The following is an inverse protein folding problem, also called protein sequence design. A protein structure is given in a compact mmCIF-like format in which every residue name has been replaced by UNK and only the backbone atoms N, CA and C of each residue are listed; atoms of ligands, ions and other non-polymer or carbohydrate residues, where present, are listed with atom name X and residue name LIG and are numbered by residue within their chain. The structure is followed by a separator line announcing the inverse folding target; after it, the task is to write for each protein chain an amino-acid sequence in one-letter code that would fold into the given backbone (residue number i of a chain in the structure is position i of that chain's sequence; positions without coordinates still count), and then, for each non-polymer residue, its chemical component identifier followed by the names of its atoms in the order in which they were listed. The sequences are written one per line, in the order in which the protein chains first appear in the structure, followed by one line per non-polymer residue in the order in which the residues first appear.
data_IF_758075767659
#
_entry.id   IF_758075767659
#
_cell.length_a   1.000
_cell.length_b   1.000
_cell.length_c   1.000
_cell.angle_alpha   90.00
_cell.angle_beta   90.00
_cell.angle_gamma   90.00
#
_symmetry.space_group_name_H-M   'P 1'
#
loop_
_entity.id
_entity.type
_entity.pdbx_description
1 polymer ?
#
# COMPACT_ATOMS: atom_id res chain seq x y z
N UNK A 1 4.75 25.85 -26.96
CA UNK A 1 5.80 24.84 -26.60
C UNK A 1 5.64 25.24 -24.54
N UNK A 2 5.09 26.16 -24.48
CA UNK A 2 4.98 26.59 -22.50
C UNK A 2 3.80 25.59 -21.81
N UNK A 3 2.53 25.58 -23.17
CA UNK A 3 1.96 24.39 -22.53
C UNK A 3 1.98 22.81 -22.54
N UNK A 4 3.06 22.58 -24.06
CA UNK A 4 3.30 20.86 -23.74
C UNK A 4 4.22 20.98 -21.96
N UNK A 5 4.98 21.48 -22.10
CA UNK A 5 5.82 21.64 -20.81
C UNK A 5 4.90 21.45 -19.58
N UNK A 6 3.67 22.39 -19.35
CA UNK A 6 2.88 22.53 -18.16
C UNK A 6 2.05 21.61 -18.26
N UNK A 7 1.38 20.95 -19.16
CA UNK A 7 0.79 19.48 -19.08
C UNK A 7 1.30 18.67 -19.50
N UNK A 8 2.48 18.32 -19.44
CA UNK A 8 3.57 17.24 -19.11
C UNK A 8 3.87 17.05 -17.58
N UNK A 9 4.28 18.37 -16.89
CA UNK A 9 4.50 18.49 -15.31
C UNK A 9 3.72 18.44 -15.09
N UNK A 10 2.15 19.00 -15.16
CA UNK A 10 0.83 17.87 -14.52
C UNK A 10 0.56 16.55 -14.22
N UNK A 11 1.08 16.53 -15.59
CA UNK A 11 0.27 14.64 -15.80
C UNK A 11 1.71 14.21 -14.68
N UNK A 12 2.81 14.25 -14.73
CA UNK A 12 3.92 13.30 -14.13
C UNK A 12 3.44 13.61 -12.07
N UNK A 13 3.13 15.31 -12.20
CA UNK A 13 2.68 15.50 -11.07
C UNK A 13 1.31 14.38 -9.76
N UNK A 14 0.67 14.21 -11.12
CA UNK A 14 -0.63 13.35 -11.01
C UNK A 14 -0.80 12.49 -10.93
N UNK A 15 0.51 11.74 -11.39
CA UNK A 15 1.00 10.51 -11.63
C UNK A 15 1.82 9.73 -10.48
N UNK A 16 2.48 10.93 -9.90
CA UNK A 16 3.45 10.80 -8.97
C UNK A 16 2.74 10.91 -7.58
N UNK A 17 1.74 11.56 -7.20
CA UNK A 17 0.79 12.04 -6.13
C UNK A 17 -0.22 10.54 -6.34
N UNK A 18 -0.47 9.61 -7.13
CA UNK A 18 -1.08 8.71 -6.91
C UNK A 18 -0.53 7.54 -6.40
N UNK A 19 0.68 7.70 -7.18
CA UNK A 19 1.20 6.27 -6.85
C UNK A 19 1.85 6.49 -5.36
N UNK A 20 1.96 7.84 -4.83
CA UNK A 20 1.91 7.52 -3.45
C UNK A 20 1.65 7.49 -2.73
N UNK A 21 -0.13 7.72 -2.86
CA UNK A 21 -1.61 7.62 -2.04
C UNK A 21 -1.51 6.23 -2.23
N UNK A 22 -1.34 5.38 -3.44
CA UNK A 22 -1.57 3.94 -3.27
C UNK A 22 -0.47 2.79 -2.66
N UNK A 23 0.54 3.63 -2.58
CA UNK A 23 1.97 2.81 -1.59
C UNK A 23 1.36 3.13 -0.33
N UNK A 24 1.14 4.08 0.20
CA UNK A 24 0.52 4.26 1.73
C UNK A 24 -0.73 3.41 1.80
N UNK A 25 -1.34 2.81 1.01
CA UNK A 25 -3.34 2.59 1.65
C UNK A 25 -2.27 0.97 1.20
N UNK A 26 -1.50 0.59 0.78
CA UNK A 26 -0.93 -1.22 0.49
C UNK A 26 -0.42 -1.05 1.55
N UNK A 27 0.40 -0.57 2.11
CA UNK A 27 1.27 -0.67 3.57
C UNK A 27 0.45 -0.67 4.78
N UNK A 28 -0.65 0.45 4.61
CA UNK A 28 -1.66 0.19 5.56
C UNK A 28 -2.40 -0.90 5.87
N UNK A 29 -2.78 -2.05 4.49
CA UNK A 29 -3.90 -2.71 4.01
C UNK A 29 -3.22 -4.22 4.30
N UNK A 30 -1.77 -4.11 4.02
CA UNK A 30 -1.56 -5.72 4.22
C UNK A 30 -0.34 -5.66 5.41
N UNK A 31 -0.11 -6.47 6.00
CA UNK A 31 0.92 -7.11 6.84
C UNK A 31 1.85 -8.49 6.10
N UNK A 32 2.93 -8.44 6.40
CA UNK A 32 3.51 -10.07 6.06
C UNK A 32 3.52 -10.68 7.50
N UNK A 33 3.43 -11.97 7.27
CA UNK A 33 3.77 -12.81 8.03
C UNK A 33 5.24 -13.10 8.44
N UNK A 34 4.93 -12.97 9.99
CA UNK A 34 7.15 -12.83 10.43
C UNK A 34 7.17 -14.46 10.34
N UNK A 35 6.03 -15.40 10.13
CA UNK A 35 7.01 -17.15 10.62
C UNK A 35 6.57 -17.62 9.12
N UNK A 36 6.09 -17.31 8.30
CA UNK A 36 6.11 -17.77 6.97
C UNK A 36 5.96 -16.57 5.71
N UNK A 37 6.24 -15.69 6.01
CA UNK A 37 6.52 -14.71 4.84
C UNK A 37 5.15 -14.36 3.82
N UNK A 38 4.25 -15.17 4.58
CA UNK A 38 2.56 -14.51 3.49
C UNK A 38 2.16 -13.32 3.69
N UNK A 39 1.87 -12.33 2.60
CA UNK A 39 1.00 -11.44 2.67
C UNK A 39 -0.08 -11.37 2.86
N UNK A 40 -0.20 -10.97 4.11
CA UNK A 40 -2.00 -10.82 4.59
C UNK A 40 -2.44 -9.44 4.90
N UNK A 41 -4.45 -9.26 4.66
CA UNK A 41 -5.04 -8.17 4.91
C UNK A 41 -4.81 -7.73 6.22
N UNK A 42 -4.49 -6.25 7.28
CA UNK A 42 -4.14 -6.26 8.23
C UNK A 42 -5.31 -6.67 9.08
N UNK A 43 -6.69 -6.76 8.39
CA UNK A 43 -7.79 -7.12 9.54
C UNK A 43 -7.88 -8.59 9.40
N UNK A 44 -7.06 -9.66 9.15
CA UNK A 44 -7.49 -10.56 9.30
C UNK A 44 -6.38 -10.87 10.85
N UNK A 45 -6.77 -11.47 12.04
CA UNK A 45 -6.24 -12.03 12.94
C UNK A 45 -5.09 -13.16 13.39
N UNK A 46 -5.43 -14.29 12.37
CA UNK A 46 -4.73 -14.87 11.55
C UNK A 46 -3.93 -15.46 10.08
N UNK A 47 -2.74 -15.96 9.85
CA UNK A 47 -2.60 -16.15 8.88
C UNK A 47 -2.58 -16.54 7.88
N UNK A 48 -3.33 -16.40 7.05
CA UNK A 48 -4.65 -17.27 5.94
C UNK A 48 -3.47 -18.49 5.39
N UNK A 49 -2.05 -18.81 5.70
CA UNK A 49 -1.76 -19.84 5.02
C UNK A 49 -1.00 -21.11 6.19
N UNK A 50 -0.27 -20.06 7.91
CA UNK A 50 0.23 -21.12 8.61
C UNK A 50 -0.76 -20.43 9.83
N UNK A 51 -1.49 -19.85 9.95
CA UNK A 51 -2.60 -19.64 10.94
C UNK A 51 -1.83 -19.12 12.47
N UNK A 52 -0.65 -18.49 11.89
CA UNK A 52 -0.58 -17.85 12.92
C UNK A 52 -0.97 -16.65 13.48
N UNK A 53 -1.34 -16.14 14.69
CA UNK A 53 -1.54 -15.13 15.18
C UNK A 53 -0.54 -13.41 14.57
N UNK A 54 -1.54 -12.55 13.63
CA UNK A 54 -0.88 -11.30 12.90
C UNK A 54 -1.04 -10.19 14.02
N UNK A 55 -0.66 -9.71 13.84
CA UNK A 55 -0.41 -8.20 14.69
C UNK A 55 -1.43 -7.44 14.17
N UNK A 56 -2.55 -7.56 14.50
CA UNK A 56 -3.74 -6.94 14.93
C UNK A 56 -3.26 -5.62 15.31
N UNK A 57 -3.29 -4.26 14.45
CA UNK A 57 -3.63 -2.77 14.55
C UNK A 57 -4.60 -2.46 14.31
N UNK A 58 -5.72 -1.79 14.87
CA UNK A 58 -6.77 -1.17 14.48
C UNK A 58 -6.13 0.04 13.43
N UNK A 59 -7.33 0.08 12.60
CA UNK A 59 -6.83 1.08 11.51
C UNK A 59 -6.85 2.75 12.37
N UNK A 60 -6.02 3.79 12.33
CA UNK A 60 -6.61 4.64 12.79
C UNK A 60 -7.66 5.58 12.18
#
# INVERSE_FOLDING_TARGET
MSDTVLNAVLAIAILGASALLTHLFARAMYVTCQKCGTLNARRRSQCRSCGETLPHRPAP
#
